data_IF_376099682772
#
_entry.id   IF_376099682772
#
_cell.length_a   1.000
_cell.length_b   1.000
_cell.length_c   1.000
_cell.angle_alpha   90.00
_cell.angle_beta   90.00
_cell.angle_gamma   90.00
#
_symmetry.space_group_name_H-M   'P 1'
#
loop_
_entity.id
_entity.type
_entity.pdbx_description
1 polymer ?
#
# COMPACT_ATOMS: atom_id res chain seq x y z
N UNK A 1 -0.99 -6.62 9.68
CA UNK A 1 -2.24 -6.82 9.26
C UNK A 1 -3.15 -6.21 10.14
N UNK A 2 -3.21 -5.43 10.38
CA UNK A 2 -4.26 -4.79 11.34
C UNK A 2 -6.15 -4.75 11.54
N UNK A 3 -6.28 -6.02 10.82
CA UNK A 3 -7.87 -6.33 10.97
C UNK A 3 -8.82 -5.20 10.48
N UNK A 4 -8.38 -4.39 10.16
CA UNK A 4 -8.96 -3.26 9.38
C UNK A 4 -9.77 -3.69 8.20
N UNK A 5 -11.25 -3.24 8.31
CA UNK A 5 -11.84 -3.42 6.78
C UNK A 5 -11.33 -2.41 5.39
N UNK A 6 -11.87 -1.95 4.54
CA UNK A 6 -10.87 -0.68 3.53
C UNK A 6 -11.92 0.35 4.19
N UNK A 7 -12.97 0.63 4.35
CA UNK A 7 -13.79 2.16 5.00
C UNK A 7 -13.16 2.19 6.40
N UNK A 8 -12.74 1.42 7.17
CA UNK A 8 -12.28 1.83 8.89
C UNK A 8 -11.02 2.19 8.32
N UNK A 9 -10.15 1.40 7.56
CA UNK A 9 -8.58 2.19 7.34
C UNK A 9 -9.08 3.56 6.58
N UNK A 10 -9.82 3.89 5.59
CA UNK A 10 -10.32 5.01 5.45
C UNK A 10 -10.14 6.07 6.08
N UNK A 11 -11.18 5.54 7.49
CA UNK A 11 -11.84 6.60 8.54
C UNK A 11 -10.42 6.74 9.44
N UNK A 12 -10.04 5.71 9.89
CA UNK A 12 -9.01 5.88 10.46
C UNK A 12 -7.46 6.65 9.88
N UNK A 13 -7.23 6.93 8.30
CA UNK A 13 -6.48 7.55 7.70
C UNK A 13 -6.78 8.96 8.17
N UNK A 14 -8.06 9.42 7.97
CA UNK A 14 -8.52 10.85 8.04
C UNK A 14 -8.21 11.08 9.24
N UNK A 15 -8.73 10.53 10.76
CA UNK A 15 -8.72 11.32 11.66
C UNK A 15 -7.03 11.65 11.80
N UNK A 16 -6.17 10.33 11.41
CA UNK A 16 -4.53 10.55 11.76
C UNK A 16 -3.95 11.56 10.82
N UNK A 17 -4.96 11.63 9.88
CA UNK A 17 -4.33 13.35 9.04
C UNK A 17 -4.78 14.41 9.12
N UNK A 18 -5.51 14.98 10.30
CA UNK A 18 -5.92 16.09 10.77
C UNK A 18 -5.43 16.21 12.09
N UNK A 19 -4.58 17.34 12.54
CA UNK A 19 -4.54 17.80 14.21
C UNK A 19 -5.86 17.99 14.48
N UNK A 20 -7.22 18.16 14.48
CA UNK A 20 -8.48 18.47 14.79
C UNK A 20 -9.17 17.50 15.20
N UNK A 21 -9.77 17.25 16.09
CA UNK A 21 -11.20 16.41 16.63
C UNK A 21 -11.74 16.30 15.27
N UNK A 22 -12.34 15.56 14.89
CA UNK A 22 -13.77 15.21 13.80
C UNK A 22 -14.53 14.96 14.43
N UNK A 23 -15.93 15.64 13.83
CA UNK A 23 -17.22 15.16 14.27
C UNK A 23 -18.04 14.06 13.28
N UNK A 24 -18.71 13.38 13.55
CA UNK A 24 -19.33 12.19 12.52
C UNK A 24 -19.74 13.00 11.44
N UNK A 25 -20.53 14.06 11.42
CA UNK A 25 -20.62 14.57 9.97
C UNK A 25 -19.54 15.12 8.85
N UNK A 26 -18.76 15.45 10.08
CA UNK A 26 -17.14 15.69 8.68
C UNK A 26 -16.86 14.56 8.52
N UNK A 27 -16.64 13.54 9.25
CA UNK A 27 -16.02 12.62 8.45
C UNK A 27 -16.57 11.94 7.71
N UNK A 28 -18.11 11.97 7.58
CA UNK A 28 -19.17 11.16 6.78
C UNK A 28 -19.40 12.24 4.89
N UNK A 29 -18.82 13.58 5.60
CA UNK A 29 -19.49 14.10 3.74
C UNK A 29 -17.48 13.87 3.61
N UNK A 30 -16.65 13.89 3.82
CA UNK A 30 -15.46 13.64 3.57
C UNK A 30 -14.78 12.54 3.10
N UNK A 31 -15.38 11.74 2.95
CA UNK A 31 -15.04 10.36 2.46
C UNK A 31 -16.51 9.42 1.98
N UNK A 32 -17.52 10.49 1.88
CA UNK A 32 -18.96 10.18 1.27
C UNK A 32 -19.14 8.72 1.11
N UNK A 33 -19.63 9.39 2.73
CA UNK A 33 -20.53 8.35 3.99
C UNK A 33 -21.77 8.64 4.15
N UNK A 34 -22.58 7.49 4.43
CA UNK A 34 -24.06 7.65 5.06
C UNK A 34 -23.52 8.17 6.62
N UNK A 35 -23.90 8.99 7.60
CA UNK A 35 -23.82 9.49 8.81
C UNK A 35 -23.73 7.92 9.69
N UNK A 36 -24.80 7.38 9.25
CA UNK A 36 -24.62 6.27 10.73
C UNK A 36 -23.61 4.82 10.12
N UNK A 37 -23.01 4.55 9.01
CA UNK A 37 -21.79 4.42 8.54
C UNK A 37 -20.87 4.62 8.95
N UNK A 38 -20.85 6.01 8.92
CA UNK A 38 -19.23 6.61 9.69
C UNK A 38 -18.96 6.75 11.13
N UNK A 39 -20.40 6.79 11.79
CA UNK A 39 -20.56 6.49 12.84
C UNK A 39 -19.73 5.07 13.63
N UNK A 40 -20.57 4.14 12.78
CA UNK A 40 -20.20 2.84 12.79
C UNK A 40 -19.01 2.52 13.09
N UNK A 41 -17.61 2.99 11.85
CA UNK A 41 -16.68 2.66 12.20
C UNK A 41 -15.89 3.34 12.77
N UNK A 42 -16.30 4.57 12.74
CA UNK A 42 -15.67 5.70 14.44
C UNK A 42 -15.72 4.88 16.01
N UNK A 43 -16.90 4.69 16.29
CA UNK A 43 -17.08 3.54 17.32
C UNK A 43 -16.63 2.24 17.41
N UNK A 44 -16.32 1.42 16.05
CA UNK A 44 -15.37 0.25 16.34
C UNK A 44 -14.04 0.93 16.45
N UNK A 45 -13.11 1.66 15.79
CA UNK A 45 -12.37 1.89 16.21
C UNK A 45 -11.92 2.76 17.50
N UNK A 46 -12.76 3.11 18.33
CA UNK A 46 -12.86 3.28 19.75
C UNK A 46 -12.48 2.57 20.87
N UNK A 47 -13.47 1.02 20.65
CA UNK A 47 -13.49 -0.23 20.87
C UNK A 47 -12.23 -1.08 20.49
N UNK A 48 -11.61 -0.81 19.66
CA UNK A 48 -10.19 -1.29 19.29
C UNK A 48 -8.98 -0.12 19.91
N UNK A 49 -8.92 0.35 20.84
CA UNK A 49 -8.64 2.02 21.00
C UNK A 49 -7.58 2.64 20.33
N UNK A 50 -8.37 2.72 18.71
CA UNK A 50 -7.41 3.75 17.60
C UNK A 50 -7.99 4.69 17.40
N UNK A 51 -9.21 4.79 18.36
CA UNK A 51 -8.99 6.12 18.44
C UNK A 51 -10.05 6.67 19.89
N UNK A 52 -10.06 7.85 20.28
CA UNK A 52 -10.98 8.55 21.52
C UNK A 52 -11.97 9.31 20.88
N UNK A 53 -12.56 9.51 21.88
CA UNK A 53 -13.90 10.59 21.66
C UNK A 53 -14.08 11.56 22.90
N UNK A 54 -14.39 12.50 22.16
CA UNK A 54 -14.20 13.53 23.27
C UNK A 54 -15.77 14.41 23.22
N UNK A 55 -16.24 15.54 23.97
CA UNK A 55 -17.28 16.21 23.87
C UNK A 55 -16.39 17.41 23.96
N UNK A 56 -16.64 18.50 22.81
CA UNK A 56 -16.41 20.00 23.37
C UNK A 56 -17.86 20.35 24.40
N UNK A 57 -17.47 21.23 25.24
CA UNK A 57 -18.21 22.01 26.09
C UNK A 57 -18.61 23.08 24.97
N UNK A 58 -19.71 23.08 24.38
CA UNK A 58 -20.63 24.32 23.57
C UNK A 58 -21.63 25.05 24.85
N UNK A 59 -21.39 26.28 25.15
CA UNK A 59 -22.31 26.73 25.63
C UNK A 59 -23.55 27.12 24.56
N UNK A 60 -23.80 26.15 24.04
CA UNK A 60 -25.47 26.43 22.84
C UNK A 60 -26.22 25.31 23.97
N UNK A 61 -27.36 25.80 23.52
CA UNK A 61 -28.84 24.71 24.17
C UNK A 61 -28.43 23.42 22.86
N UNK A 62 -28.62 22.16 23.68
CA UNK A 62 -28.78 20.96 22.84
C UNK A 62 -27.40 20.29 23.60
N UNK A 63 -27.33 18.87 22.67
CA UNK A 63 -26.65 18.13 23.31
C UNK A 63 -25.15 18.24 22.10
N UNK A 64 -24.56 18.57 23.18
CA UNK A 64 -22.75 19.02 22.55
C UNK A 64 -22.33 17.59 21.38
N UNK A 65 -21.87 17.90 20.56
CA UNK A 65 -21.33 17.27 19.10
C UNK A 65 -20.08 15.91 20.12
N UNK A 66 -20.02 14.79 19.49
CA UNK A 66 -19.19 13.66 19.34
C UNK A 66 -18.24 14.25 18.95
N UNK A 67 -16.77 14.30 19.51
CA UNK A 67 -15.65 14.62 18.36
C UNK A 67 -14.88 13.47 18.80
N UNK A 68 -14.01 13.13 17.48
CA UNK A 68 -13.03 11.74 17.37
C UNK A 68 -11.78 12.48 17.12
N UNK A 69 -10.70 11.17 17.61
CA UNK A 69 -9.48 11.89 17.03
C UNK A 69 -8.93 10.57 17.38
N UNK A 70 -7.35 10.12 16.12
CA UNK A 70 -7.00 8.81 16.52
C UNK A 70 -6.05 8.82 17.82
N UNK A 71 -5.65 7.67 17.95
CA UNK A 71 -4.96 7.55 19.45
C UNK A 71 -3.24 7.31 18.88
N UNK A 72 -2.55 7.28 19.64
CA UNK A 72 -0.96 7.12 19.78
C UNK A 72 -0.67 5.45 19.65
N UNK A 73 -1.48 4.98 20.12
CA UNK A 73 -1.90 3.57 19.51
C UNK A 73 -1.94 2.99 18.64
N UNK A 74 -3.09 4.21 17.76
CA UNK A 74 -3.31 3.39 16.59
C UNK A 74 -2.23 3.08 15.51
N UNK A 75 -2.56 1.92 14.66
CA UNK A 75 -1.19 1.66 13.91
C UNK A 75 -1.51 2.72 12.57
N UNK A 76 -0.23 3.28 12.41
CA UNK A 76 -0.17 3.99 11.55
C UNK A 76 -0.37 3.78 9.98
N UNK A 77 -1.94 4.56 9.20
CA UNK A 77 -2.50 4.13 7.72
C UNK A 77 -2.13 4.94 7.07
N UNK A 78 -1.75 6.44 6.93
CA UNK A 78 -1.34 7.20 6.41
C UNK A 78 0.06 7.31 6.07
N UNK A 79 0.33 6.34 5.03
CA UNK A 79 1.64 6.38 3.54
C UNK A 79 2.57 7.57 3.38
N UNK A 80 1.49 8.84 3.34
CA UNK A 80 1.50 9.57 2.62
C UNK A 80 3.07 10.61 2.59
N UNK A 81 3.56 10.73 4.02
CA UNK A 81 5.01 11.53 4.59
C UNK A 81 6.21 10.30 3.82
N UNK A 82 5.79 9.02 3.98
CA UNK A 82 6.58 7.55 3.28
C UNK A 82 6.70 7.74 1.76
N UNK A 83 5.58 8.00 0.96
CA UNK A 83 5.61 8.16 -0.14
C UNK A 83 6.17 9.68 -0.55
N UNK A 84 6.37 10.37 0.17
CA UNK A 84 6.91 12.06 -0.19
C UNK A 84 8.04 11.86 0.15
N UNK A 85 8.44 11.28 0.89
CA UNK A 85 9.93 10.84 1.24
C UNK A 85 10.71 9.63 0.23
N UNK A 86 10.01 9.07 0.05
CA UNK A 86 10.06 7.82 -1.17
C UNK A 86 10.35 8.56 -2.29
N UNK A 87 9.53 9.80 -2.94
CA UNK A 87 9.38 10.44 -4.37
C UNK A 87 10.85 11.15 -3.95
N UNK A 88 11.55 11.73 -2.96
CA UNK A 88 12.49 12.69 -2.92
C UNK A 88 13.44 12.17 -3.15
N UNK A 89 13.62 10.82 -2.33
CA UNK A 89 14.63 9.98 -2.72
C UNK A 89 15.33 9.10 -3.38
N UNK A 90 14.18 8.95 -4.56
CA UNK A 90 14.38 8.32 -5.70
C UNK A 90 14.75 9.66 -6.68
N UNK A 91 14.30 10.74 -6.70
CA UNK A 91 14.56 11.77 -7.33
C UNK A 91 15.97 12.32 -7.20
N UNK A 92 16.21 12.72 -6.08
CA UNK A 92 17.53 12.75 -5.49
C UNK A 92 19.02 12.10 -5.12
N UNK A 93 18.34 10.76 -5.29
CA UNK A 93 19.75 9.84 -4.90
C UNK A 93 19.55 8.70 -5.80
N UNK A 94 18.66 8.54 -6.14
CA UNK A 94 18.90 6.87 -6.92
C UNK A 94 18.71 7.58 -8.73
N UNK A 95 17.72 8.35 -8.95
CA UNK A 95 17.38 8.81 -10.57
C UNK A 95 18.55 9.66 -11.37
N UNK A 96 19.36 10.49 -10.50
CA UNK A 96 20.85 10.77 -10.80
C UNK A 96 21.70 10.29 -11.35
N UNK A 97 22.33 8.76 -11.09
CA UNK A 97 22.91 7.40 -11.00
C UNK A 97 23.21 7.21 -12.84
N UNK A 98 24.05 7.11 -13.36
CA UNK A 98 24.30 6.80 -15.28
C UNK A 98 23.53 5.09 -14.81
N UNK A 99 23.71 4.64 -13.75
CA UNK A 99 23.34 2.62 -13.67
C UNK A 99 21.67 3.17 -12.87
N UNK A 100 20.96 3.94 -12.50
CA UNK A 100 19.66 4.32 -11.66
C UNK A 100 19.02 3.06 -12.26
N UNK A 101 18.34 2.14 -13.01
CA UNK A 101 17.79 1.22 -13.53
C UNK A 101 18.45 0.20 -12.78
N UNK A 102 19.75 -0.10 -13.47
CA UNK A 102 20.34 -1.74 -12.74
C UNK A 102 20.95 -1.35 -11.54
N UNK A 103 20.73 -0.93 -10.25
CA UNK A 103 21.18 -0.34 -9.20
C UNK A 103 19.52 -0.59 -8.52
N UNK A 104 18.64 0.02 -8.88
CA UNK A 104 17.15 -0.62 -8.49
C UNK A 104 17.02 -2.00 -8.88
N UNK A 105 16.95 -2.32 -9.60
CA UNK A 105 16.78 -4.02 -10.15
C UNK A 105 17.61 -4.84 -9.08
N UNK A 106 18.64 -4.82 -8.78
CA UNK A 106 19.67 -5.21 -8.03
C UNK A 106 19.74 -4.92 -6.99
N UNK A 107 18.91 -3.65 -6.31
CA UNK A 107 17.58 -3.88 -4.94
C UNK A 107 17.17 -4.60 -4.76
N UNK A 108 15.86 -4.72 -6.02
CA UNK A 108 14.77 -5.40 -5.95
C UNK A 108 15.07 -6.50 -5.65
N UNK A 109 16.13 -7.34 -6.41
CA UNK A 109 16.73 -8.61 -6.06
C UNK A 109 17.15 -9.05 -4.79
N UNK A 110 17.68 -8.43 -4.44
CA UNK A 110 18.29 -8.44 -2.89
C UNK A 110 17.38 -8.50 -1.94
N UNK A 111 16.16 -7.49 -2.02
CA UNK A 111 14.80 -7.62 -1.33
C UNK A 111 14.25 -8.57 -1.41
N UNK A 112 14.23 -8.88 -2.30
CA UNK A 112 13.20 -10.27 -3.22
C UNK A 112 14.22 -11.77 -2.44
N UNK A 113 15.38 -11.83 -2.64
CA UNK A 113 16.09 -12.80 -1.96
C UNK A 113 15.40 -13.31 -0.30
N UNK A 114 16.02 -11.74 0.35
CA UNK A 114 15.73 -11.62 1.81
C UNK A 114 14.20 -11.90 2.38
N UNK A 115 13.40 -11.51 1.32
CA UNK A 115 12.13 -12.00 1.72
C UNK A 115 11.63 -13.40 1.14
N UNK A 116 12.48 -14.47 0.72
CA UNK A 116 12.34 -15.60 0.53
C UNK A 116 12.31 -16.63 2.28
N UNK A 117 11.23 -17.57 2.40
CA UNK A 117 11.62 -18.38 3.42
C UNK A 117 12.39 -19.62 2.93
N UNK A 118 13.50 -19.88 3.66
CA UNK A 118 14.35 -20.87 3.74
C UNK A 118 14.18 -22.09 3.49
N UNK A 119 12.39 -22.34 3.61
CA UNK A 119 12.20 -23.21 3.56
C UNK A 119 11.06 -24.16 2.69
N UNK A 120 11.29 -22.92 1.81
CA UNK A 120 9.93 -22.87 0.82
C UNK A 120 10.04 -22.78 -0.22
N UNK A 121 9.62 -23.97 -1.48
CA UNK A 121 10.22 -24.03 -2.71
C UNK A 121 9.26 -22.39 -3.40
N UNK A 122 10.01 -21.60 -3.91
CA UNK A 122 8.74 -20.81 -4.58
C UNK A 122 7.76 -21.65 -5.53
N UNK A 123 6.87 -21.58 -5.53
CA UNK A 123 5.32 -22.06 -6.85
C UNK A 123 4.74 -20.37 -7.32
N UNK A 124 4.18 -20.85 -8.49
CA UNK A 124 3.55 -19.73 -8.98
C UNK A 124 2.36 -19.02 -8.46
N UNK A 125 1.52 -20.00 -7.28
CA UNK A 125 0.63 -19.57 -6.13
C UNK A 125 1.05 -18.53 -5.24
N UNK A 126 2.36 -18.72 -4.54
CA UNK A 126 3.41 -18.11 -3.29
C UNK A 126 3.67 -17.19 -3.95
N UNK A 127 4.14 -16.46 -5.20
CA UNK A 127 4.21 -15.25 -6.45
C UNK A 127 3.20 -14.40 -6.16
N UNK A 128 1.74 -15.26 -6.62
CA UNK A 128 0.72 -14.25 -6.52
C UNK A 128 0.54 -14.01 -5.12
N UNK A 129 0.25 -14.78 -4.40
CA UNK A 129 -0.01 -14.66 -2.73
C UNK A 129 0.73 -13.58 -2.18
N UNK A 130 1.97 -13.50 -2.81
CA UNK A 130 3.02 -12.28 -2.31
C UNK A 130 3.18 -10.88 -2.48
N UNK A 131 2.68 -11.17 -4.00
CA UNK A 131 2.11 -9.65 -4.87
C UNK A 131 0.95 -9.10 -4.21
N UNK A 132 -0.34 -10.32 -4.07
CA UNK A 132 -1.32 -9.39 -3.26
C UNK A 132 -1.26 -9.28 -1.92
N UNK A 133 -0.29 -9.39 -1.24
CA UNK A 133 -0.28 -9.11 -0.31
C UNK A 133 0.56 -8.16 0.17
N UNK A 134 1.13 -7.57 -1.35
CA UNK A 134 1.82 -5.91 -1.45
C UNK A 134 0.85 -5.03 -2.03
N UNK A 135 -0.51 -5.22 -2.17
CA UNK A 135 -1.40 -4.39 -2.74
C UNK A 135 -1.10 -5.00 -4.33
N UNK A 136 -0.61 -5.16 -5.01
CA UNK A 136 -0.89 -5.78 -6.62
C UNK A 136 -1.91 -6.52 -6.81
N UNK A 137 -2.79 -5.89 -7.39
CA UNK A 137 -3.81 -7.18 -8.66
C UNK A 137 -3.11 -7.63 -9.40
N UNK A 138 -2.90 -9.00 -9.38
CA UNK A 138 -2.35 -9.72 -10.59
C UNK A 138 -3.10 -10.93 -10.78
N UNK A 139 -3.32 -11.34 -12.43
CA UNK A 139 -4.28 -12.52 -12.57
C UNK A 139 -2.82 -13.24 -13.09
N UNK A 140 -3.02 -14.57 -13.42
CA UNK A 140 -1.95 -15.44 -14.05
C UNK A 140 -3.00 -16.36 -14.80
N UNK A 141 -2.70 -16.28 -15.92
CA UNK A 141 -3.07 -17.18 -17.10
C UNK A 141 -1.97 -17.82 -18.25
N UNK A 142 -1.88 -19.29 -18.04
CA UNK A 142 -0.90 -19.96 -18.60
C UNK A 142 0.24 -19.36 -18.63
N UNK A 143 0.96 -18.54 -17.50
CA UNK A 143 2.24 -18.45 -17.82
C UNK A 143 2.43 -17.02 -17.76
N UNK A 144 1.16 -16.15 -18.37
CA UNK A 144 1.60 -14.72 -18.21
C UNK A 144 0.98 -14.16 -17.27
N UNK A 145 1.51 -12.93 -16.65
CA UNK A 145 0.83 -12.38 -15.51
C UNK A 145 0.12 -11.02 -15.92
N UNK A 146 -0.72 -10.59 -15.39
CA UNK A 146 -1.33 -9.52 -16.00
C UNK A 146 -1.51 -8.82 -14.38
N UNK A 147 -1.12 -7.56 -14.11
CA UNK A 147 -0.71 -6.84 -13.26
C UNK A 147 -1.97 -5.73 -13.56
N UNK A 148 -2.99 -5.58 -12.82
CA UNK A 148 -4.07 -5.16 -12.91
C UNK A 148 -4.81 -3.97 -12.02
N UNK A 149 -3.76 -3.79 -11.17
CA UNK A 149 -3.42 -2.60 -10.19
C UNK A 149 -1.90 -2.75 -9.60
N UNK A 150 -1.30 -1.29 -9.49
CA UNK A 150 -0.08 -0.97 -9.30
C UNK A 150 -0.22 -0.44 -8.06
N UNK A 151 0.33 -0.40 -6.95
CA UNK A 151 0.16 0.51 -5.84
C UNK A 151 0.69 1.71 -5.68
N UNK A 152 1.61 2.01 -6.39
CA UNK A 152 2.51 2.85 -6.97
C UNK A 152 2.29 3.88 -7.69
N UNK A 153 1.35 3.30 -9.35
CA UNK A 153 1.34 4.19 -10.06
C UNK A 153 0.54 5.43 -10.09
N UNK A 154 -0.30 5.72 -9.17
CA UNK A 154 -0.77 6.90 -8.51
C UNK A 154 -0.33 7.53 -7.40
N UNK A 155 0.79 7.59 -7.12
CA UNK A 155 1.14 7.50 -5.77
C UNK A 155 2.76 8.23 -6.10
N UNK A 156 3.82 7.29 -7.27
CA UNK A 156 4.80 7.49 -7.36
C UNK A 156 4.95 8.64 -8.84
N UNK A 157 5.50 9.55 -8.97
CA UNK A 157 5.64 10.25 -10.35
C UNK A 157 6.27 9.40 -11.47
N UNK A 158 5.50 9.93 -12.66
CA UNK A 158 5.77 9.51 -13.99
C UNK A 158 7.29 9.24 -14.19
N UNK A 159 8.17 9.84 -13.73
CA UNK A 159 9.63 10.05 -14.45
C UNK A 159 10.38 9.05 -13.29
N UNK A 160 9.88 8.89 -12.25
CA UNK A 160 10.72 7.74 -11.26
C UNK A 160 9.51 6.42 -11.44
N UNK A 161 8.94 6.19 -12.15
CA UNK A 161 7.70 4.71 -11.94
C UNK A 161 9.07 4.06 -12.70
N UNK A 162 9.69 4.70 -13.81
CA UNK A 162 10.49 2.93 -14.31
C UNK A 162 11.56 2.51 -13.34
N UNK A 163 12.30 3.88 -12.31
CA UNK A 163 12.83 2.90 -11.58
C UNK A 163 11.78 2.06 -10.56
N UNK A 164 11.03 2.22 -10.23
CA UNK A 164 9.83 1.65 -9.32
C UNK A 164 9.72 -0.25 -9.91
N UNK A 165 9.42 0.09 -11.38
CA UNK A 165 9.20 -1.42 -11.99
C UNK A 165 10.61 -1.96 -12.23
N UNK A 166 11.86 -1.37 -12.55
CA UNK A 166 13.18 -1.75 -12.33
C UNK A 166 13.27 -2.75 -10.99
N UNK A 167 12.66 -2.01 -9.94
CA UNK A 167 12.95 -2.89 -8.68
C UNK A 167 12.12 -4.13 -8.32
N UNK A 168 10.96 -3.48 -9.06
CA UNK A 168 9.97 -4.58 -8.93
C UNK A 168 10.16 -5.85 -9.82
N UNK A 169 10.90 -5.88 -11.26
CA UNK A 169 11.50 -6.40 -11.92
C UNK A 169 12.32 -7.75 -11.17
N UNK A 170 13.43 -7.17 -10.16
CA UNK A 170 14.55 -7.40 -9.52
C UNK A 170 13.99 -8.28 -7.96
N UNK A 171 13.00 -7.81 -7.63
CA UNK A 171 12.05 -8.58 -6.55
C UNK A 171 11.41 -9.96 -6.95
N UNK A 172 10.81 -9.88 -7.88
CA UNK A 172 9.81 -11.29 -8.77
C UNK A 172 11.44 -11.54 -8.68
N UNK A 173 12.83 -11.50 -9.38
CA UNK A 173 13.67 -12.47 -9.94
C UNK A 173 14.35 -13.05 -8.36
N UNK A 174 14.54 -12.01 -7.50
CA UNK A 174 15.28 -12.42 -6.57
C UNK A 174 13.95 -13.34 -5.28
N UNK A 175 13.01 -13.81 -5.52
CA UNK A 175 12.12 -14.03 -5.09
C UNK A 175 12.17 -16.17 -5.28
N UNK A 176 11.82 -15.73 -6.96
CA UNK A 176 12.28 -17.25 -7.56
C UNK A 176 13.43 -17.56 -7.69
N UNK A 177 14.64 -16.96 -7.31
CA UNK A 177 15.84 -17.34 -7.69
C UNK A 177 16.34 -18.47 -7.07
N UNK A 178 16.63 -19.99 -7.71
CA UNK A 178 16.71 -20.81 -7.19
C UNK A 178 16.11 -22.11 -7.79
N UNK A 179 15.03 -21.70 -7.99
CA UNK A 179 13.82 -22.48 -8.53
C UNK A 179 13.77 -22.54 -9.73
N UNK A 180 12.57 -23.69 -10.26
CA UNK A 180 12.36 -23.37 -11.64
C UNK A 180 11.47 -22.66 -12.25
N UNK A 181 11.57 -21.61 -11.66
CA UNK A 181 10.47 -20.45 -11.96
C UNK A 181 11.39 -19.42 -13.03
N UNK A 182 11.14 -19.16 -13.95
CA UNK A 182 11.87 -17.77 -14.58
C UNK A 182 10.64 -16.58 -14.56
N UNK A 183 11.64 -15.18 -14.74
CA UNK A 183 10.36 -14.05 -14.52
C UNK A 183 10.94 -13.36 -15.74
N UNK A 184 9.63 -13.24 -16.84
CA UNK A 184 10.72 -12.37 -18.01
C UNK A 184 10.36 -11.13 -17.43
N UNK A 185 10.67 -10.00 -18.61
CA UNK A 185 10.99 -8.82 -17.98
C UNK A 185 9.25 -8.15 -18.14
N UNK A 186 9.31 -7.17 -16.87
CA UNK A 186 7.90 -6.62 -16.91
C UNK A 186 7.35 -5.46 -17.93
N UNK A 187 6.35 -5.73 -18.94
CA UNK A 187 6.24 -4.67 -20.00
C UNK A 187 5.02 -3.89 -19.09
N UNK A 188 5.30 -2.26 -19.26
CA UNK A 188 4.78 -1.10 -18.84
C UNK A 188 3.74 -1.03 -19.35
N UNK A 189 2.27 -1.21 -19.51
CA UNK A 189 1.26 -0.41 -20.32
C UNK A 189 0.57 0.58 -19.90
N UNK A 190 -0.14 1.09 -20.20
CA UNK A 190 -0.49 2.51 -19.60
C UNK A 190 -1.75 2.16 -18.40
N UNK A 191 -2.11 1.44 -18.24
CA UNK A 191 -3.39 0.75 -17.31
C UNK A 191 -2.98 -0.20 -16.79
N UNK A 192 -2.64 -1.31 -17.32
CA UNK A 192 -1.79 -2.61 -17.33
C UNK A 192 -0.72 -3.23 -17.26
N UNK A 193 0.02 -4.01 -16.56
CA UNK A 193 1.31 -4.44 -17.36
C UNK A 193 1.59 -5.95 -16.99
N UNK A 194 2.39 -6.58 -17.50
CA UNK A 194 2.63 -8.21 -18.23
C UNK A 194 4.06 -8.37 -17.98
N UNK A 195 4.09 -9.81 -17.28
CA UNK A 195 5.47 -10.17 -17.48
C UNK A 195 4.86 -11.35 -17.68
N UNK A 196 5.79 -12.81 -18.04
CA UNK A 196 5.76 -13.89 -18.25
C UNK A 196 6.50 -15.06 -17.05
N UNK A 197 5.55 -15.78 -16.61
CA UNK A 197 6.30 -16.93 -15.48
C UNK A 197 6.76 -18.02 -16.17
N UNK A 198 7.97 -18.83 -16.53
CA UNK A 198 7.92 -19.72 -17.42
C UNK A 198 8.53 -21.00 -15.90
N UNK A 199 8.05 -21.75 -16.25
CA UNK A 199 8.69 -22.83 -15.24
C UNK A 199 9.11 -24.18 -16.04
N UNK A 200 10.91 -24.13 -15.80
CA UNK A 200 11.74 -25.24 -16.43
C UNK A 200 11.62 -26.86 -15.77
N UNK A 201 11.51 -27.72 -16.58
CA UNK A 201 11.72 -28.68 -16.47
C UNK A 201 12.78 -29.39 -15.83
#
# INVERSE_FOLDING_TARGET
MHGLGPTRTRVLSLLQSTSKPLTVEAVADELELHKNSARFHLDALVEAGYAERSTEPSGRTGRPPLLYTATDESPTIGNAHLLELTNVLLGEFVAPSDDATQRARVAGFNWGSATREADAEPTVDLVLERLGRRGFGVMENDGDLTFTRCPFREVISEEQLPLVCAMHQGLLEGFVTGSTIEVGPIDVGPRVCHATLTVTS
#
